data_IF_100197399244
#
_entry.id   IF_100197399244
#
_cell.length_a   1.000
_cell.length_b   1.000
_cell.length_c   1.000
_cell.angle_alpha   90.00
_cell.angle_beta   90.00
_cell.angle_gamma   90.00
#
_symmetry.space_group_name_H-M   'P 1'
#
loop_
_entity.id
_entity.type
_entity.pdbx_description
1 polymer ?
#
# COMPACT_ATOMS: atom_id res chain seq x y z
N UNK A 1 9.16 30.45 -1.02
CA UNK A 1 9.28 29.25 -1.32
C UNK A 1 11.03 29.28 -2.16
N UNK A 2 11.86 28.36 -1.61
CA UNK A 2 13.34 27.85 -1.93
C UNK A 2 12.89 27.45 -3.21
N UNK A 3 14.05 27.61 -4.08
CA UNK A 3 13.44 26.88 -5.28
C UNK A 3 13.90 25.18 -5.76
N UNK A 4 14.11 24.98 -4.99
CA UNK A 4 14.30 22.89 -4.15
C UNK A 4 13.21 22.78 -3.83
N UNK A 5 12.10 23.11 -3.12
CA UNK A 5 10.74 22.84 -2.61
C UNK A 5 9.87 23.07 -3.65
N UNK A 6 9.73 24.49 -4.67
CA UNK A 6 9.10 24.43 -5.32
C UNK A 6 9.15 23.14 -6.98
N UNK A 7 10.91 23.01 -7.01
CA UNK A 7 11.04 21.89 -8.10
C UNK A 7 10.18 20.62 -7.57
N UNK A 8 10.03 19.95 -6.21
CA UNK A 8 9.94 18.72 -5.52
C UNK A 8 8.34 18.94 -6.00
N UNK A 9 7.43 19.63 -5.87
CA UNK A 9 5.81 19.74 -5.67
C UNK A 9 5.67 19.62 -7.09
N UNK A 10 6.18 20.86 -8.26
CA UNK A 10 6.21 20.41 -9.50
C UNK A 10 6.82 18.78 -10.01
N UNK A 11 7.34 17.75 -9.57
CA UNK A 11 7.58 16.92 -9.64
C UNK A 11 6.48 15.67 -9.41
N UNK A 12 6.30 15.89 -7.92
CA UNK A 12 5.13 15.11 -7.63
C UNK A 12 3.72 15.59 -8.35
N UNK A 13 3.32 16.97 -8.35
CA UNK A 13 2.32 17.28 -9.27
C UNK A 13 2.15 16.50 -10.74
N UNK A 14 3.23 16.50 -11.34
CA UNK A 14 3.65 15.83 -12.91
C UNK A 14 3.27 14.77 -12.78
N UNK A 15 3.79 13.98 -11.76
CA UNK A 15 3.66 12.18 -11.91
C UNK A 15 2.33 11.86 -11.68
N UNK A 16 1.44 12.67 -10.28
CA UNK A 16 0.14 12.59 -10.23
C UNK A 16 -0.66 13.26 -11.50
N UNK A 17 -0.43 13.63 -11.74
CA UNK A 17 -1.19 14.32 -13.73
C UNK A 17 -1.70 12.71 -14.31
N UNK A 18 0.08 12.19 -14.48
CA UNK A 18 0.22 11.17 -15.20
C UNK A 18 -0.39 9.64 -14.21
N UNK A 19 -0.88 9.85 -13.27
CA UNK A 19 -1.36 8.19 -12.32
C UNK A 19 -2.75 9.09 -12.62
N UNK A 20 -3.60 10.06 -12.85
CA UNK A 20 -4.82 10.38 -13.24
C UNK A 20 -4.97 10.27 -14.63
N UNK A 21 -4.04 9.59 -15.49
CA UNK A 21 -4.60 9.70 -16.61
C UNK A 21 -4.18 7.36 -16.63
N UNK A 22 -4.17 7.03 -15.61
CA UNK A 22 -4.01 5.33 -15.78
C UNK A 22 -2.93 4.72 -15.42
N UNK A 23 -2.13 5.59 -15.46
CA UNK A 23 -0.30 5.37 -15.64
C UNK A 23 0.31 4.68 -14.02
N UNK A 24 0.81 3.73 -13.51
CA UNK A 24 1.78 3.30 -12.13
C UNK A 24 2.88 4.55 -12.54
N UNK A 25 3.28 5.48 -11.12
CA UNK A 25 4.67 5.94 -10.85
C UNK A 25 4.72 5.84 -9.81
N UNK A 26 6.24 5.65 -9.59
CA UNK A 26 7.28 6.05 -8.51
C UNK A 26 8.51 6.64 -8.74
N UNK A 27 8.76 7.33 -7.54
CA UNK A 27 9.79 8.26 -7.61
C UNK A 27 10.59 8.18 -6.42
N UNK A 28 11.86 8.21 -6.22
CA UNK A 28 12.48 8.23 -4.56
C UNK A 28 13.21 9.72 -4.76
N UNK A 29 12.83 10.24 -3.60
CA UNK A 29 13.52 11.74 -3.12
C UNK A 29 14.15 11.87 -2.27
N UNK A 30 15.32 12.15 -2.05
CA UNK A 30 16.47 12.32 -1.23
C UNK A 30 16.05 14.10 -0.45
N UNK A 31 15.82 14.36 0.52
CA UNK A 31 15.00 15.58 0.92
C UNK A 31 16.02 15.25 2.34
N UNK A 32 16.29 16.59 2.93
CA UNK A 32 16.52 16.93 3.96
C UNK A 32 15.68 16.83 5.02
N UNK A 33 13.91 16.83 4.57
CA UNK A 33 13.07 16.93 5.44
C UNK A 33 11.95 16.32 4.65
N UNK A 34 11.05 15.39 5.49
CA UNK A 34 10.14 14.76 4.77
C UNK A 34 8.84 15.66 5.13
N UNK A 35 8.59 16.92 5.44
CA UNK A 35 7.26 18.16 5.41
C UNK A 35 7.32 18.41 4.58
N UNK A 36 8.23 18.73 3.17
CA UNK A 36 8.20 18.91 1.91
C UNK A 36 7.23 18.18 1.06
N UNK A 37 7.35 16.92 1.61
CA UNK A 37 6.54 16.08 0.57
C UNK A 37 5.25 15.96 0.99
N UNK A 38 5.12 15.80 2.56
CA UNK A 38 4.40 15.83 2.77
C UNK A 38 2.79 16.75 2.57
N UNK A 39 3.30 17.99 2.94
CA UNK A 39 2.81 19.72 2.42
C UNK A 39 2.33 19.21 1.04
N UNK A 40 3.00 18.67 -0.23
CA UNK A 40 3.00 18.66 -1.53
C UNK A 40 1.67 17.44 -1.43
N UNK A 41 1.87 16.05 -0.99
CA UNK A 41 0.85 15.33 -1.05
C UNK A 41 -0.49 15.73 -0.27
N UNK A 42 -0.52 16.79 0.69
CA UNK A 42 -1.41 17.19 1.51
C UNK A 42 -2.49 18.59 0.48
N UNK A 43 -1.93 19.12 -0.30
CA UNK A 43 -2.07 20.08 -1.06
C UNK A 43 -2.47 19.52 -2.25
N UNK A 44 -2.32 18.26 -3.07
CA UNK A 44 -2.66 17.39 -3.75
C UNK A 44 -4.33 16.92 -3.58
N UNK A 45 -4.08 16.63 -2.57
CA UNK A 45 -5.49 16.17 -2.23
C UNK A 45 -5.98 16.70 -1.79
N UNK A 46 -6.46 18.68 -1.40
CA UNK A 46 -7.44 19.34 -1.60
C UNK A 46 -7.61 19.49 -2.36
N UNK A 47 -6.63 19.84 -3.89
CA UNK A 47 -7.02 20.47 -4.82
C UNK A 47 -8.54 19.27 -5.63
N UNK A 48 -8.19 17.67 -5.97
CA UNK A 48 -8.73 17.08 -6.10
C UNK A 48 -10.14 16.63 -4.62
N UNK A 49 -10.91 16.35 -5.12
CA UNK A 49 -12.12 15.74 -4.37
C UNK A 49 -11.88 14.73 -3.77
N UNK A 50 -12.62 14.55 -2.62
CA UNK A 50 -12.67 13.38 -1.82
C UNK A 50 -12.00 12.01 -1.88
N UNK A 51 -11.81 11.49 -3.39
CA UNK A 51 -11.82 10.22 -3.99
C UNK A 51 -10.20 10.07 -3.75
N UNK A 52 -9.47 10.57 -3.29
CA UNK A 52 -7.74 10.41 -3.46
C UNK A 52 -7.89 9.57 -2.14
N UNK A 53 -6.98 8.60 -2.03
CA UNK A 53 -6.61 7.97 -1.09
C UNK A 53 -4.92 8.47 -0.91
N UNK A 54 -4.65 8.45 0.68
CA UNK A 54 -3.03 8.45 0.85
C UNK A 54 -3.04 7.50 1.88
N UNK A 55 -1.73 7.10 2.21
CA UNK A 55 -0.96 6.67 3.28
C UNK A 55 0.70 6.97 3.43
N UNK A 56 0.89 7.19 4.65
CA UNK A 56 2.30 7.57 4.90
C UNK A 56 2.68 6.73 5.83
N UNK A 57 3.95 6.06 5.62
CA UNK A 57 4.75 4.84 6.63
C UNK A 57 6.35 5.51 6.65
N UNK A 58 6.61 5.47 7.64
CA UNK A 58 7.62 5.53 8.33
C UNK A 58 8.64 4.46 8.35
N UNK A 59 10.00 3.81 8.33
CA UNK A 59 10.78 3.40 8.03
C UNK A 59 11.92 3.33 9.17
N UNK A 60 11.21 3.09 10.56
CA UNK A 60 11.89 3.28 11.49
C UNK A 60 13.17 2.25 11.68
N UNK A 61 14.49 2.90 11.99
CA UNK A 61 15.57 1.56 12.40
C UNK A 61 15.24 1.27 13.92
N UNK A 62 15.37 0.07 13.83
CA UNK A 62 15.25 -0.26 15.37
C UNK A 62 14.01 -0.78 15.64
N UNK A 63 12.94 -0.99 14.96
CA UNK A 63 11.37 -1.37 15.06
C UNK A 63 11.10 -2.64 14.31
N UNK A 64 10.64 -3.17 14.83
CA UNK A 64 10.09 -4.84 14.85
C UNK A 64 8.87 -3.97 13.69
N UNK A 65 9.12 -4.09 12.76
CA UNK A 65 8.21 -3.88 11.47
C UNK A 65 7.02 -5.04 11.12
N UNK A 66 5.70 -4.88 11.21
CA UNK A 66 5.36 -6.03 10.79
C UNK A 66 5.30 -6.87 9.26
N UNK A 67 5.18 -8.15 9.43
CA UNK A 67 5.29 -8.75 8.05
C UNK A 67 4.86 -7.87 6.80
N UNK A 68 6.10 -7.78 5.67
CA UNK A 68 5.54 -7.02 4.92
C UNK A 68 5.31 -5.84 4.73
N UNK A 69 5.25 -4.93 5.33
CA UNK A 69 5.39 -3.61 5.64
C UNK A 69 6.43 -3.09 4.49
N UNK A 70 5.65 -2.00 4.16
CA UNK A 70 4.64 -1.08 4.87
C UNK A 70 2.99 -1.78 3.82
N UNK A 71 3.11 -2.62 2.85
CA UNK A 71 2.17 -3.18 1.89
C UNK A 71 1.38 -4.05 2.66
N UNK A 72 1.54 -4.93 3.71
CA UNK A 72 0.23 -5.14 3.83
C UNK A 72 -0.65 -4.97 4.72
N UNK A 73 0.52 -3.67 5.30
CA UNK A 73 0.14 -2.74 6.37
C UNK A 73 -1.37 -1.40 6.01
N UNK A 74 -0.57 -1.24 4.57
CA UNK A 74 -1.54 -0.44 4.33
C UNK A 74 -2.75 -1.56 3.64
N UNK A 75 -2.59 -2.44 3.19
CA UNK A 75 -4.21 -3.13 2.81
C UNK A 75 -4.99 -3.71 4.42
N UNK A 76 -4.06 -3.40 5.89
CA UNK A 76 -4.99 -3.63 6.89
C UNK A 76 -5.35 -2.49 6.86
N UNK A 77 -5.16 -1.40 6.57
CA UNK A 77 -5.67 0.16 7.32
C UNK A 77 -6.43 0.63 6.11
N UNK A 78 -6.57 0.01 4.97
CA UNK A 78 -7.56 0.20 3.58
C UNK A 78 -8.51 -0.15 4.56
N UNK A 79 -8.70 -1.69 4.80
CA UNK A 79 -10.16 -2.84 5.23
C UNK A 79 -10.76 -2.08 6.76
N UNK A 80 -9.96 -1.11 7.05
CA UNK A 80 -10.06 -0.60 8.78
C UNK A 80 -11.08 0.44 8.38
N UNK A 81 -10.38 1.38 7.42
CA UNK A 81 -11.08 2.03 6.85
C UNK A 81 -12.56 2.06 6.63
N UNK A 82 -12.42 0.99 5.96
CA UNK A 82 -13.74 0.64 5.32
C UNK A 82 -14.59 -0.81 6.02
N UNK A 83 -15.22 -0.67 6.81
CA UNK A 83 -15.40 -1.81 8.07
C UNK A 83 -16.80 -2.34 7.31
N UNK A 84 -17.13 -2.07 6.29
CA UNK A 84 -18.10 -2.28 5.55
C UNK A 84 -17.92 -3.31 4.57
N UNK A 85 -16.51 -3.18 4.28
CA UNK A 85 -15.67 -4.45 3.18
C UNK A 85 -15.89 -6.08 3.33
N UNK A 86 -16.85 -6.52 2.91
CA UNK A 86 -17.02 -7.95 3.28
C UNK A 86 -15.34 -8.67 2.71
N UNK A 87 -14.68 -8.40 3.56
CA UNK A 87 -13.39 -9.11 3.25
C UNK A 87 -13.10 -10.63 2.53
N UNK A 88 -14.02 -11.29 2.73
CA UNK A 88 -13.78 -12.91 1.93
C UNK A 88 -13.93 -12.63 0.43
N UNK A 89 -15.04 -11.86 0.50
CA UNK A 89 -15.35 -11.48 -0.97
C UNK A 89 -14.46 -10.27 -2.06
N UNK A 90 -13.67 -9.22 -1.09
CA UNK A 90 -12.28 -8.65 -1.56
C UNK A 90 -11.18 -9.29 -1.46
N UNK A 91 -10.93 -10.31 -0.66
CA UNK A 91 -9.87 -11.02 -1.03
C UNK A 91 -9.98 -12.15 -2.56
N UNK A 92 -11.17 -12.68 -2.36
CA UNK A 92 -11.48 -13.75 -3.91
C UNK A 92 -11.46 -12.36 -4.87
N UNK A 93 -12.02 -11.32 -4.88
CA UNK A 93 -12.22 -10.57 -5.97
C UNK A 93 -10.38 -10.43 -6.26
N UNK A 94 -9.82 -9.80 -5.22
CA UNK A 94 -8.51 -9.47 -5.83
C UNK A 94 -7.62 -10.39 -6.09
N UNK A 95 -8.28 -11.88 -6.41
CA UNK A 95 -7.21 -12.72 -7.05
C UNK A 95 -6.08 -13.63 -6.03
N UNK A 96 -6.72 -13.50 -4.90
CA UNK A 96 -5.73 -13.92 -3.66
C UNK A 96 -5.37 -15.23 -3.71
N UNK A 97 -4.13 -16.20 -4.00
CA UNK A 97 -3.88 -17.57 -3.80
C UNK A 97 -4.96 -18.40 -2.70
N UNK A 98 -5.87 -19.27 -3.42
CA UNK A 98 -6.80 -19.90 -2.58
C UNK A 98 -6.01 -20.49 -0.85
N UNK A 99 -5.18 -21.41 -1.08
CA UNK A 99 -4.59 -21.66 0.49
C UNK A 99 -4.14 -20.31 1.55
N UNK A 100 -4.00 -19.22 0.82
CA UNK A 100 -3.14 -18.14 1.52
C UNK A 100 -4.49 -17.25 2.06
N UNK A 101 -5.42 -17.13 1.49
CA UNK A 101 -6.82 -16.17 1.99
C UNK A 101 -7.13 -16.62 3.11
N UNK A 102 -7.33 -18.02 3.97
CA UNK A 102 -7.80 -17.95 5.69
C UNK A 102 -6.41 -17.25 6.33
N UNK A 103 -4.73 -16.78 5.71
CA UNK A 103 -4.38 -16.55 6.69
C UNK A 103 -4.94 -14.99 6.40
N UNK A 104 -4.58 -14.40 5.01
CA UNK A 104 -4.61 -12.92 5.39
C UNK A 104 -5.95 -12.70 5.47
N UNK A 105 -7.17 -13.49 5.82
CA UNK A 105 -8.34 -12.93 6.29
C UNK A 105 -8.69 -12.90 7.88
N UNK A 106 -7.69 -14.03 8.32
CA UNK A 106 -7.17 -13.64 9.91
C UNK A 106 -6.51 -12.05 10.27
N UNK A 107 -5.00 -12.75 9.73
CA UNK A 107 -4.20 -11.19 9.66
C UNK A 107 -5.42 -9.73 9.56
N UNK A 108 -5.69 -9.47 8.49
CA UNK A 108 -6.31 -8.35 8.60
C UNK A 108 -7.40 -8.01 9.61
N UNK A 109 -8.16 -9.47 10.25
CA UNK A 109 -9.00 -9.08 11.16
C UNK A 109 -8.45 -9.28 12.79
N UNK A 110 -6.85 -9.00 12.75
CA UNK A 110 -6.59 -9.23 14.18
C UNK A 110 -5.84 -10.40 14.65
N UNK A 111 -6.77 -11.38 13.91
CA UNK A 111 -6.96 -12.79 14.30
C UNK A 111 -5.50 -13.70 14.71
N UNK A 112 -4.85 -14.49 15.46
CA UNK A 112 -3.53 -15.37 14.62
C UNK A 112 -4.46 -15.95 14.43
N UNK A 113 -2.42 -15.37 12.85
CA UNK A 113 -3.06 -16.48 11.53
C UNK A 113 -2.48 -18.30 11.90
N UNK A 114 -3.20 -18.58 11.39
CA UNK A 114 -3.25 -19.77 10.96
C UNK A 114 -3.58 -20.23 9.92
N UNK A 115 -2.95 -21.64 9.38
CA UNK A 115 -3.59 -22.41 8.38
C UNK A 115 -3.90 -24.48 8.62
N UNK A 116 -4.74 -24.71 8.30
CA UNK A 116 -4.49 -25.66 8.45
C UNK A 116 -3.67 -26.96 7.77
N UNK A 117 -3.88 -26.48 6.58
CA UNK A 117 -3.00 -27.68 5.78
C UNK A 117 -1.35 -27.60 6.24
N UNK A 118 -0.84 -28.75 6.56
CA UNK A 118 0.62 -28.79 6.25
C UNK A 118 1.49 -28.26 4.50
N UNK A 119 2.57 -27.71 5.53
CA UNK A 119 3.62 -27.18 4.58
C UNK A 119 4.24 -28.19 3.65
N UNK A 120 4.00 -28.16 2.42
CA UNK A 120 5.02 -28.69 1.30
C UNK A 120 6.08 -28.27 1.59
N UNK A 121 7.59 -28.69 2.09
CA UNK A 121 8.70 -28.05 2.06
C UNK A 121 9.51 -27.78 0.83
N UNK A 122 8.73 -28.56 0.01
CA UNK A 122 9.65 -28.62 -1.27
C UNK A 122 8.72 -27.50 -2.38
N UNK A 123 7.32 -27.00 -1.81
CA UNK A 123 6.66 -25.90 -2.67
C UNK A 123 6.96 -24.60 -1.73
N UNK A 124 8.03 -24.57 -0.65
CA UNK A 124 8.14 -23.32 -0.06
C UNK A 124 8.00 -21.61 -0.77
N UNK A 125 9.43 -21.84 -1.91
CA UNK A 125 9.48 -20.74 -3.12
C UNK A 125 7.77 -20.18 -3.54
N UNK A 126 7.41 -21.41 -3.97
CA UNK A 126 5.95 -21.03 -4.96
C UNK A 126 5.17 -20.40 -3.81
N UNK A 127 4.60 -20.93 -2.46
CA UNK A 127 4.08 -20.27 -1.64
C UNK A 127 4.49 -19.05 -1.28
N UNK A 128 5.84 -19.08 -0.96
CA UNK A 128 5.80 -17.38 -1.36
C UNK A 128 6.08 -16.10 -2.37
N UNK A 129 6.33 -16.93 -3.32
CA UNK A 129 5.92 -16.15 -4.42
C UNK A 129 4.18 -15.64 -4.44
N UNK A 130 3.49 -16.89 -4.23
CA UNK A 130 2.02 -16.24 -4.46
C UNK A 130 1.46 -15.45 -3.46
N UNK A 131 2.59 -15.31 -2.23
CA UNK A 131 1.98 -14.38 -0.99
C UNK A 131 2.23 -12.96 -1.47
N UNK A 132 3.63 -12.81 -1.85
CA UNK A 132 3.93 -11.69 -2.65
C UNK A 132 2.95 -10.98 -3.27
N UNK A 133 2.67 -11.94 -4.40
CA UNK A 133 1.54 -11.94 -5.36
C UNK A 133 0.40 -11.85 -5.55
N UNK A 134 -0.13 -12.16 -4.05
CA UNK A 134 -1.67 -11.37 -3.40
C UNK A 134 -1.59 -10.48 -2.70
N UNK A 135 -0.73 -9.79 -1.96
CA UNK A 135 -0.22 -8.66 -1.75
C UNK A 135 -0.40 -7.64 -2.60
N UNK A 136 0.50 -7.68 -3.30
CA UNK A 136 0.36 -7.14 -5.04
C UNK A 136 -0.92 -7.20 -5.86
N UNK A 137 -1.77 -7.77 -5.74
CA UNK A 137 -3.13 -8.04 -6.20
C UNK A 137 -4.26 -7.08 -5.04
N UNK A 138 -4.22 -7.46 -3.99
CA UNK A 138 -4.98 -6.46 -3.05
C UNK A 138 -5.06 -5.20 -3.53
N UNK A 139 -3.15 -4.47 -3.31
CA UNK A 139 -2.89 -3.57 -3.43
C UNK A 139 -3.55 -2.68 -5.13
N UNK A 140 -3.21 -3.58 -6.19
CA UNK A 140 -4.01 -3.30 -7.38
C UNK A 140 -5.41 -2.66 -7.21
N UNK A 141 -6.21 -4.32 -6.76
CA UNK A 141 -7.59 -3.78 -6.37
C UNK A 141 -8.09 -2.62 -5.74
N UNK A 142 -7.42 -2.38 -5.00
CA UNK A 142 -7.55 -1.04 -4.10
C UNK A 142 -7.38 0.59 -4.72
N UNK A 143 -6.02 0.35 -5.32
CA UNK A 143 -5.83 1.55 -6.88
C UNK A 143 -6.88 1.37 -7.67
N UNK A 144 -7.48 0.42 -7.93
CA UNK A 144 -9.06 0.77 -8.97
C UNK A 144 -9.84 0.95 -8.57
N UNK A 145 -10.22 1.39 -7.41
CA UNK A 145 -11.17 1.87 -6.56
C UNK A 145 -11.06 3.15 -6.40
N UNK A 146 -9.87 3.66 -5.81
CA UNK A 146 -9.29 5.13 -5.79
C UNK A 146 -7.94 5.53 -6.44
N UNK A 147 -7.41 6.39 -6.67
CA UNK A 147 -6.21 6.94 -7.27
C UNK A 147 -5.52 6.87 -5.48
N UNK A 148 -4.07 6.33 -5.72
CA UNK A 148 -3.16 6.08 -4.53
C UNK A 148 -2.21 6.86 -4.43
N UNK A 149 -2.03 7.54 -3.28
CA UNK A 149 -0.70 7.87 -2.71
C UNK A 149 -0.09 7.20 -2.15
N UNK A 150 1.21 7.15 -2.16
CA UNK A 150 1.99 6.29 -1.06
C UNK A 150 3.36 6.38 -0.93
N UNK A 151 3.48 7.53 0.69
CA UNK A 151 4.71 7.88 1.12
C UNK A 151 5.41 7.28 1.85
N UNK A 152 6.57 6.37 1.40
CA UNK A 152 7.20 5.97 2.38
C UNK A 152 8.89 6.56 2.76
N UNK A 153 8.52 6.79 3.99
CA UNK A 153 10.03 7.72 4.73
C UNK A 153 11.14 6.70 4.80
N UNK A 154 11.86 7.58 5.12
CA UNK A 154 13.80 6.72 5.73
C UNK A 154 13.99 5.12 4.64
N UNK A 155 13.50 5.39 4.08
CA UNK A 155 14.42 3.83 3.09
C UNK A 155 15.71 4.01 2.60
#
# INVERSE_FOLDING_TARGET
MNSSTELITKIIENLWNQVLEGNTKLTFLNVSSTDIIEEAVNNLIKKEDLKVKSYSFDLVEDEVNPPFYPYLQLVKDYIGENSQTDLDNFLKESDVYYFQREVFSKYLKGLPSSRYEEILFEELDYEFYEFNCSIYKMLAKISHINPLIVVVNNI
#
